data_IF_283561130914
#
_entry.id   IF_283561130914
#
_cell.length_a   1.000
_cell.length_b   1.000
_cell.length_c   1.000
_cell.angle_alpha   90.00
_cell.angle_beta   90.00
_cell.angle_gamma   90.00
#
_symmetry.space_group_name_H-M   'P 1'
#
loop_
_entity.id
_entity.type
_entity.pdbx_description
1 polymer ?
#
# COMPACT_ATOMS: atom_id res chain seq x y z
N UNK A 1 -8.50 -20.21 11.57
CA UNK A 1 -9.61 -19.43 10.78
C UNK A 1 -8.65 -18.05 10.64
N UNK A 2 -9.19 -17.84 9.99
CA UNK A 2 -8.81 -16.09 9.66
C UNK A 2 -9.86 -14.89 10.00
N UNK A 3 -10.83 -15.65 9.25
CA UNK A 3 -12.14 -14.95 9.83
C UNK A 3 -13.15 -15.62 10.15
N UNK A 4 -13.81 -15.01 11.16
CA UNK A 4 -15.05 -15.77 11.84
C UNK A 4 -16.30 -14.90 11.57
N UNK A 5 -17.60 -14.84 10.38
CA UNK A 5 -18.66 -14.32 10.68
C UNK A 5 -18.05 -12.50 9.91
N UNK A 6 -17.64 -12.14 9.52
CA UNK A 6 -16.90 -11.04 9.12
C UNK A 6 -17.92 -10.81 7.86
N UNK A 7 -18.71 -9.37 7.88
CA UNK A 7 -19.13 -8.67 6.95
C UNK A 7 -18.76 -7.50 6.00
N UNK A 8 -18.56 -7.89 5.00
CA UNK A 8 -17.75 -6.83 3.99
C UNK A 8 -18.91 -6.30 3.10
N UNK A 9 -18.99 -4.72 3.68
CA UNK A 9 -19.94 -3.93 2.70
C UNK A 9 -19.52 -3.07 1.84
N UNK A 10 -19.24 -2.78 0.89
CA UNK A 10 -18.47 -2.14 0.02
C UNK A 10 -19.32 -1.14 -0.93
N UNK A 11 -19.89 0.38 -0.65
CA UNK A 11 -20.18 0.84 -1.35
C UNK A 11 -19.55 1.74 -2.64
N UNK A 12 -20.41 2.20 -3.94
CA UNK A 12 -19.81 2.40 -4.77
C UNK A 12 -19.52 3.79 -4.77
N UNK A 13 -17.85 4.31 -5.48
CA UNK A 13 -17.11 5.65 -5.25
C UNK A 13 -16.79 6.08 -3.80
N UNK A 14 -17.21 4.93 -2.82
CA UNK A 14 -16.04 5.32 -1.90
C UNK A 14 -14.57 4.55 -1.69
N UNK A 15 -14.01 4.81 -0.58
CA UNK A 15 -12.30 4.51 -1.17
C UNK A 15 -11.86 3.44 0.15
N UNK A 16 -11.76 2.58 0.43
CA UNK A 16 -11.44 1.47 1.89
C UNK A 16 -9.95 1.71 1.90
N UNK A 17 -9.45 1.82 2.98
CA UNK A 17 -8.40 1.81 3.61
C UNK A 17 -8.41 0.34 4.64
N UNK A 18 -7.83 -0.82 4.11
CA UNK A 18 -7.73 -2.01 5.38
C UNK A 18 -6.52 -2.15 5.86
N UNK A 19 -6.37 -2.06 7.06
CA UNK A 19 -5.25 -1.91 8.10
C UNK A 19 -6.05 -3.15 9.28
N UNK A 20 -4.65 -3.05 9.64
CA UNK A 20 -4.40 -4.86 10.48
C UNK A 20 -3.22 -5.27 10.41
N UNK A 21 -2.34 -6.12 11.64
CA UNK A 21 -1.43 -6.22 12.13
C UNK A 21 -0.77 -7.24 10.98
N UNK A 22 0.33 -7.28 10.55
CA UNK A 22 1.06 -8.40 9.55
C UNK A 22 0.63 -10.36 10.18
N UNK A 23 0.40 -11.08 9.60
CA UNK A 23 -0.23 -12.28 9.20
C UNK A 23 -1.75 -12.44 9.90
N UNK A 24 -2.77 -10.99 9.91
CA UNK A 24 -3.93 -11.51 9.89
C UNK A 24 -4.57 -12.02 8.90
N UNK A 25 -3.92 -12.20 7.75
CA UNK A 25 -4.46 -12.00 6.30
C UNK A 25 -5.21 -11.11 5.69
N UNK A 26 -4.74 -10.05 5.94
CA UNK A 26 -5.33 -9.03 5.00
C UNK A 26 -4.90 -9.30 3.32
N UNK A 27 -3.84 -10.13 2.97
CA UNK A 27 -3.40 -10.72 1.15
C UNK A 27 -4.25 -11.99 1.32
N UNK A 28 -4.89 -12.77 2.45
CA UNK A 28 -5.52 -13.51 1.69
C UNK A 28 -7.17 -13.40 1.89
N UNK A 29 -7.12 -12.22 2.37
CA UNK A 29 -8.60 -11.89 2.19
C UNK A 29 -8.93 -11.00 0.75
N UNK A 30 -7.51 -10.35 0.48
CA UNK A 30 -7.88 -9.69 -1.06
C UNK A 30 -7.47 -10.76 -1.84
N UNK A 31 -6.29 -12.06 -1.61
CA UNK A 31 -6.74 -12.90 -3.31
C UNK A 31 -7.95 -13.14 -2.93
N UNK A 32 -8.49 -13.59 -1.75
CA UNK A 32 -10.09 -14.94 -2.18
C UNK A 32 -10.93 -14.07 -2.64
N UNK A 33 -10.98 -12.36 -2.44
CA UNK A 33 -11.82 -11.18 -3.50
C UNK A 33 -11.48 -11.56 -4.67
N UNK A 34 -10.10 -11.25 -5.30
CA UNK A 34 -9.46 -11.54 -6.35
C UNK A 34 -10.03 -13.00 -7.43
N UNK A 35 -9.89 -13.87 -6.46
CA UNK A 35 -10.50 -15.01 -7.17
C UNK A 35 -11.87 -15.46 -7.31
N UNK A 36 -12.47 -14.49 -6.46
CA UNK A 36 -13.70 -14.56 -6.81
C UNK A 36 -14.44 -16.03 -5.99
N UNK A 37 -13.27 -16.04 -4.98
CA UNK A 37 -13.77 -17.33 -3.86
C UNK A 37 -14.89 -16.79 -2.90
N UNK A 38 -15.01 -15.77 -3.06
CA UNK A 38 -16.22 -15.07 -1.70
C UNK A 38 -17.26 -14.66 -2.70
N UNK A 39 -18.33 -15.13 -2.88
CA UNK A 39 -19.73 -14.48 -3.66
C UNK A 39 -19.27 -12.93 -3.82
N UNK A 40 -18.92 -12.65 -5.31
CA UNK A 40 -19.11 -11.49 -5.76
C UNK A 40 -20.19 -10.99 -6.63
N UNK A 41 -21.06 -10.22 -6.94
CA UNK A 41 -21.53 -10.19 -8.25
C UNK A 41 -21.07 -9.87 -9.21
N UNK A 42 -21.57 -10.67 -10.53
CA UNK A 42 -20.73 -11.05 -11.53
C UNK A 42 -20.31 -9.66 -12.37
N UNK A 43 -21.34 -8.63 -12.18
CA UNK A 43 -21.41 -7.25 -13.10
C UNK A 43 -20.12 -6.09 -11.87
N UNK A 44 -19.24 -7.13 -11.03
CA UNK A 44 -18.39 -6.61 -10.63
C UNK A 44 -17.21 -6.91 -11.01
N UNK A 45 -16.36 -5.50 -11.85
CA UNK A 45 -14.61 -6.48 -11.86
C UNK A 45 -14.01 -5.98 -10.56
N UNK A 46 -12.92 -7.47 -10.98
CA UNK A 46 -12.09 -6.75 -9.95
C UNK A 46 -10.54 -6.88 -10.15
N UNK A 47 -9.75 -5.72 -9.97
CA UNK A 47 -8.12 -5.59 -10.12
C UNK A 47 -7.39 -5.91 -9.30
N UNK A 48 -6.73 -6.74 -9.35
CA UNK A 48 -5.95 -7.36 -8.17
C UNK A 48 -4.38 -7.17 -8.61
N UNK A 49 -3.30 -6.40 -7.95
CA UNK A 49 -1.70 -6.41 -8.39
C UNK A 49 -1.03 -7.39 -7.40
N UNK A 50 -0.61 -7.91 -7.64
CA UNK A 50 -0.42 -9.17 -6.99
C UNK A 50 0.90 -9.06 -7.23
N UNK A 51 1.99 -9.08 -8.51
CA UNK A 51 3.02 -10.12 -8.88
C UNK A 51 3.73 -8.87 -9.54
N UNK A 52 4.95 -9.10 -9.26
CA UNK A 52 6.11 -7.70 -10.22
C UNK A 52 5.42 -8.65 -12.04
N UNK A 53 5.91 -7.11 -12.77
CA UNK A 53 5.97 -7.77 -14.10
C UNK A 53 7.32 -8.60 -14.33
N UNK A 54 7.10 -10.02 -15.17
CA UNK A 54 8.22 -10.56 -15.46
C UNK A 54 8.78 -9.99 -16.28
N UNK A 55 10.32 -10.05 -15.92
CA UNK A 55 11.26 -9.32 -17.27
C UNK A 55 11.08 -9.63 -18.40
N UNK A 56 10.82 -9.30 -19.65
CA UNK A 56 11.22 -9.37 -20.90
C UNK A 56 11.59 -8.60 -22.18
N UNK A 57 11.88 -8.83 -23.12
CA UNK A 57 11.85 -7.69 -24.18
C UNK A 57 11.02 -6.35 -24.85
N UNK A 58 9.68 -6.10 -23.57
CA UNK A 58 8.53 -5.70 -24.24
C UNK A 58 8.82 -4.44 -24.05
N UNK A 59 9.01 -3.18 -24.38
CA UNK A 59 9.29 -1.52 -23.37
C UNK A 59 8.34 -1.19 -22.59
N UNK A 60 8.37 -0.73 -21.84
CA UNK A 60 7.47 -0.68 -20.79
C UNK A 60 6.27 0.00 -20.60
N UNK A 61 6.30 1.26 -21.70
CA UNK A 61 4.97 1.76 -21.95
C UNK A 61 3.95 0.80 -22.90
N UNK A 62 4.81 -0.22 -24.05
CA UNK A 62 4.19 -1.02 -24.57
C UNK A 62 3.17 -2.11 -23.75
N UNK A 63 4.44 -2.72 -22.50
CA UNK A 63 3.61 -3.72 -21.35
C UNK A 63 2.30 -3.05 -20.93
N UNK A 64 2.53 -2.10 -20.71
CA UNK A 64 1.38 -1.25 -20.18
C UNK A 64 -0.38 -0.81 -20.87
N UNK A 65 0.26 -1.09 -22.60
CA UNK A 65 -0.58 -1.00 -23.29
C UNK A 65 -1.41 -2.31 -23.75
N UNK A 66 -0.31 -3.36 -23.43
CA UNK A 66 -0.68 -4.35 -23.46
C UNK A 66 -1.96 -5.28 -22.67
N UNK A 67 -1.99 -4.78 -21.36
CA UNK A 67 -3.02 -4.91 -20.57
C UNK A 67 -4.25 -4.64 -21.25
N UNK A 68 -4.61 -3.99 -21.81
CA UNK A 68 -5.76 -3.92 -22.28
C UNK A 68 -6.05 -4.79 -23.74
N UNK A 69 -6.30 -6.02 -23.41
CA UNK A 69 -6.39 -7.12 -24.54
C UNK A 69 -7.37 -6.27 -25.73
N UNK A 70 -8.62 -5.61 -24.91
CA UNK A 70 -9.45 -5.30 -26.23
C UNK A 70 -8.86 -4.60 -27.26
N UNK A 71 -8.25 -3.55 -26.59
CA UNK A 71 -7.53 -3.11 -27.47
C UNK A 71 -6.45 -3.39 -28.74
N UNK A 72 -5.66 -4.03 -27.96
CA UNK A 72 -4.74 -5.39 -28.62
C UNK A 72 -5.44 -5.95 -29.50
N UNK A 73 -6.53 -6.97 -29.25
CA UNK A 73 -7.21 -7.38 -30.06
C UNK A 73 -7.82 -6.82 -31.40
N UNK A 74 -8.11 -5.84 -31.19
CA UNK A 74 -9.11 -4.78 -32.09
C UNK A 74 -7.64 -4.32 -32.95
N UNK A 75 -6.27 -4.01 -32.71
CA UNK A 75 -5.48 -3.30 -33.14
C UNK A 75 -4.67 -4.75 -34.33
N UNK A 76 -4.91 -5.91 -33.94
CA UNK A 76 -4.43 -6.62 -34.49
C UNK A 76 -4.98 -7.59 -35.42
N UNK A 77 -6.32 -7.22 -35.50
CA UNK A 77 -7.48 -7.50 -36.48
C UNK A 77 -7.41 -6.38 -37.48
N UNK A 78 -7.33 -5.13 -37.16
CA UNK A 78 -7.21 -3.97 -37.92
C UNK A 78 -5.95 -4.72 -38.85
N UNK A 79 -4.90 -5.08 -38.64
CA UNK A 79 -3.54 -5.10 -39.18
C UNK A 79 -3.46 -6.30 -40.25
N UNK A 80 -4.25 -7.28 -39.83
CA UNK A 80 -4.32 -8.50 -40.86
C UNK A 80 -5.54 -8.29 -41.57
N UNK A 81 -6.08 -7.48 -41.59
CA UNK A 81 -7.16 -7.18 -42.60
C UNK A 81 -7.07 -5.86 -43.64
N UNK A 82 -6.00 -5.27 -42.64
CA UNK A 82 -5.92 -4.26 -43.80
C UNK A 82 -4.70 -4.93 -44.92
N UNK A 83 -3.48 -5.75 -43.97
CA UNK A 83 -3.05 -6.70 -45.02
C UNK A 83 -3.55 -7.95 -46.09
N UNK A 84 -5.00 -8.29 -45.76
CA UNK A 84 -5.38 -9.17 -46.78
C UNK A 84 -6.06 -7.95 -47.79
N UNK A 85 -6.52 -6.76 -47.59
CA UNK A 85 -6.63 -5.99 -48.07
C UNK A 85 -5.68 -5.79 -49.47
N UNK A 86 -4.73 -4.82 -48.74
CA UNK A 86 -3.54 -4.40 -49.80
C UNK A 86 -2.95 -5.96 -50.65
N UNK A 87 -2.91 -7.19 -49.67
CA UNK A 87 -2.51 -8.18 -50.69
C UNK A 87 -3.76 -8.16 -52.22
N UNK A 88 -4.31 -8.03 -51.89
CA UNK A 88 -5.89 -8.00 -53.28
C UNK A 88 -6.22 -9.39 -53.28
N UNK A 89 -6.58 -9.72 -51.82
CA UNK A 89 -7.33 -10.94 -51.40
C UNK A 89 -8.30 -10.82 -51.30
N UNK A 90 -9.17 -9.91 -50.83
CA UNK A 90 -10.57 -9.24 -50.27
C UNK A 90 -11.78 -9.57 -51.16
N UNK A 91 -12.15 -10.05 -50.39
CA UNK A 91 -13.75 -10.16 -51.03
C UNK A 91 -14.81 -9.16 -50.55
N UNK A 92 -14.48 -8.37 -50.23
CA UNK A 92 -15.51 -7.30 -50.17
C UNK A 92 -15.91 -7.33 -48.51
N UNK A 93 -16.11 -7.89 -47.91
CA UNK A 93 -16.67 -8.35 -46.49
C UNK A 93 -15.61 -7.35 -45.37
N UNK A 94 -14.18 -7.30 -45.62
CA UNK A 94 -13.73 -6.63 -44.68
C UNK A 94 -13.35 -5.61 -44.81
N UNK A 95 -13.81 -4.56 -45.81
CA UNK A 95 -13.93 -3.46 -45.34
C UNK A 95 -14.96 -2.75 -43.95
N UNK A 96 -16.39 -3.30 -44.70
CA UNK A 96 -17.57 -3.44 -43.28
C UNK A 96 -16.65 -3.93 -42.04
N UNK A 97 -16.06 -5.14 -41.89
CA UNK A 97 -15.65 -5.20 -40.28
C UNK A 97 -14.24 -4.14 -40.07
N UNK A 98 -13.50 -3.54 -41.15
CA UNK A 98 -12.10 -2.34 -40.73
C UNK A 98 -13.26 -1.59 -40.61
N UNK A 99 -14.61 -1.03 -40.78
CA UNK A 99 -15.30 0.33 -40.42
C UNK A 99 -16.37 -0.37 -38.90
N UNK A 100 -15.99 -1.20 -38.63
CA UNK A 100 -16.62 -2.03 -37.07
C UNK A 100 -15.45 -1.65 -35.93
N UNK A 101 -14.23 -2.24 -36.65
CA UNK A 101 -13.29 -1.79 -35.82
C UNK A 101 -12.96 -0.62 -35.68
N UNK A 102 -13.09 0.37 -36.59
CA UNK A 102 -12.50 1.80 -36.32
C UNK A 102 -13.46 2.17 -35.42
N UNK A 103 -14.82 2.03 -35.31
CA UNK A 103 -15.50 2.83 -34.57
C UNK A 103 -15.49 2.23 -33.45
N UNK A 104 -15.46 1.18 -32.90
CA UNK A 104 -14.83 0.37 -31.66
C UNK A 104 -13.19 0.84 -31.38
N UNK A 105 -12.60 1.52 -32.24
CA UNK A 105 -11.39 1.90 -31.72
C UNK A 105 -11.80 3.19 -31.12
N UNK A 106 -12.67 4.16 -31.69
CA UNK A 106 -12.97 5.41 -31.40
C UNK A 106 -13.68 5.47 -30.12
N UNK A 107 -14.48 4.40 -29.47
CA UNK A 107 -15.05 4.40 -28.72
C UNK A 107 -14.32 4.24 -27.43
N UNK A 108 -13.31 3.71 -27.61
CA UNK A 108 -12.15 3.39 -26.54
C UNK A 108 -11.17 4.15 -26.73
N UNK A 109 -11.57 5.66 -27.53
CA UNK A 109 -10.61 6.34 -27.65
C UNK A 109 -8.77 5.65 -27.33
N UNK A 110 -8.55 5.00 -28.07
CA UNK A 110 -7.81 3.99 -28.80
C UNK A 110 -6.03 5.10 -29.17
N UNK A 111 -6.06 6.18 -30.00
CA UNK A 111 -5.11 7.17 -30.30
C UNK A 111 -4.86 7.93 -28.62
N UNK A 112 -5.91 8.07 -27.42
CA UNK A 112 -5.12 8.82 -26.91
C UNK A 112 -4.83 7.83 -25.47
N UNK A 113 -4.74 6.43 -26.08
CA UNK A 113 -4.13 5.45 -25.07
C UNK A 113 -2.82 5.10 -24.48
N UNK A 114 -1.58 5.43 -25.35
CA UNK A 114 -0.06 5.55 -25.22
C UNK A 114 0.09 7.27 -24.22
N UNK A 115 -1.07 8.42 -24.76
CA UNK A 115 -0.69 9.63 -24.41
C UNK A 115 -1.29 9.23 -22.54
N UNK A 116 -1.79 8.87 -22.39
CA UNK A 116 -2.54 8.01 -20.94
C UNK A 116 -1.13 7.20 -20.25
N UNK A 117 -0.96 6.12 -20.67
CA UNK A 117 -0.29 5.16 -20.36
C UNK A 117 1.10 5.91 -20.04
N UNK A 118 1.49 6.67 -20.95
CA UNK A 118 2.79 7.76 -20.69
C UNK A 118 2.71 8.53 -19.60
N UNK A 119 1.59 9.23 -19.40
CA UNK A 119 0.92 10.40 -17.79
C UNK A 119 1.05 9.27 -17.01
N UNK A 120 0.67 7.81 -16.79
CA UNK A 120 0.77 7.22 -15.63
C UNK A 120 2.11 6.94 -15.41
N UNK A 121 2.90 6.58 -16.43
CA UNK A 121 4.44 5.81 -16.19
C UNK A 121 5.52 7.17 -16.22
N UNK A 122 5.28 8.56 -16.63
CA UNK A 122 5.92 9.38 -15.66
C UNK A 122 5.57 9.94 -14.44
N UNK A 123 4.10 9.96 -13.71
CA UNK A 123 3.68 10.05 -12.46
C UNK A 123 4.59 9.07 -11.70
N UNK A 124 4.26 7.69 -11.83
CA UNK A 124 4.96 6.67 -11.19
C UNK A 124 6.88 6.59 -11.28
N UNK A 125 7.42 7.86 -11.75
CA UNK A 125 8.88 8.36 -11.95
C UNK A 125 9.68 7.53 -12.97
N UNK A 126 8.66 7.20 -14.40
CA UNK A 126 9.32 6.47 -15.44
C UNK A 126 9.46 7.38 -16.20
N UNK A 127 10.99 8.29 -16.50
CA UNK A 127 11.18 9.17 -17.60
C UNK A 127 10.61 8.66 -19.08
N UNK A 128 11.14 9.44 -20.28
CA UNK A 128 10.72 9.37 -21.35
C UNK A 128 11.96 8.04 -22.43
N UNK A 129 12.69 8.28 -21.64
CA UNK A 129 13.99 7.32 -22.30
C UNK A 129 13.81 6.09 -21.32
N UNK A 130 13.23 5.65 -19.95
CA UNK A 130 12.71 4.23 -19.08
C UNK A 130 11.31 3.66 -19.94
N UNK A 131 10.67 4.87 -20.51
CA UNK A 131 9.50 4.22 -21.21
C UNK A 131 9.81 3.41 -22.45
N UNK A 132 10.40 3.74 -22.62
CA UNK A 132 11.81 2.65 -24.01
C UNK A 132 12.19 1.62 -23.69
N UNK A 133 12.52 1.49 -22.55
CA UNK A 133 13.50 0.53 -22.34
C UNK A 133 12.74 -1.09 -22.01
N UNK A 134 13.52 -1.82 -22.47
CA UNK A 134 13.09 -2.93 -21.93
C UNK A 134 12.42 -3.38 -20.42
N UNK A 135 11.33 -4.40 -20.38
CA UNK A 135 11.42 -4.47 -18.92
C UNK A 135 11.98 -5.67 -18.21
N UNK A 136 13.04 -5.95 -19.02
CA UNK A 136 14.23 -6.85 -18.35
C UNK A 136 15.64 -6.48 -17.99
N UNK A 137 15.35 -4.91 -18.37
CA UNK A 137 16.68 -4.24 -17.47
C UNK A 137 16.07 -3.34 -16.40
N UNK A 138 14.90 -3.22 -15.75
CA UNK A 138 14.31 -3.01 -14.54
C UNK A 138 14.48 -3.88 -13.63
N UNK A 139 15.00 -3.21 -12.65
CA UNK A 139 14.87 -3.88 -11.06
C UNK A 139 13.80 -4.71 -10.40
N UNK A 140 13.59 -5.25 -9.82
CA UNK A 140 12.06 -5.73 -9.19
C UNK A 140 11.13 -4.46 -8.77
N UNK A 141 11.68 -3.62 -7.92
CA UNK A 141 11.03 -2.47 -8.02
C UNK A 141 10.89 -1.57 -8.67
N UNK A 142 11.41 -1.55 -9.89
CA UNK A 142 10.34 -0.78 -11.12
C UNK A 142 9.84 -1.36 -11.63
N UNK A 143 10.05 -3.19 -11.76
CA UNK A 143 9.12 -3.63 -12.41
C UNK A 143 7.38 -4.01 -11.54
N UNK A 144 8.08 -4.03 -10.34
CA UNK A 144 6.76 -3.61 -9.41
C UNK A 144 5.68 -2.18 -9.84
N UNK A 145 6.73 -1.24 -9.88
CA UNK A 145 5.85 0.02 -10.55
C UNK A 145 4.97 0.09 -11.54
N UNK A 146 5.64 -0.67 -12.79
CA UNK A 146 5.02 -1.28 -13.88
C UNK A 146 4.01 -2.03 -13.76
N UNK A 147 3.92 -3.04 -12.16
CA UNK A 147 2.25 -3.64 -12.42
C UNK A 147 1.48 -2.71 -12.30
N UNK A 148 1.74 -1.79 -11.37
CA UNK A 148 1.03 -0.49 -10.71
C UNK A 148 0.20 0.33 -11.97
N UNK A 149 1.47 0.42 -13.18
CA UNK A 149 1.11 1.45 -14.32
C UNK A 149 -0.08 0.69 -14.69
N UNK A 150 0.18 -0.37 -14.87
CA UNK A 150 -0.54 -1.82 -15.73
C UNK A 150 -1.91 -1.78 -15.64
N UNK A 151 -2.29 -2.00 -13.56
CA UNK A 151 -3.44 -2.30 -13.48
C UNK A 151 -4.38 -0.33 -13.10
N UNK A 152 -3.30 0.53 -13.02
CA UNK A 152 -3.93 2.17 -12.94
C UNK A 152 -4.60 2.50 -14.82
N UNK A 153 -4.08 1.90 -15.60
CA UNK A 153 -4.32 2.01 -16.90
C UNK A 153 -5.25 0.82 -17.82
N UNK A 154 -5.63 -0.50 -17.07
CA UNK A 154 -5.54 -1.28 -17.60
C UNK A 154 -7.70 -0.78 -17.58
N UNK A 155 -7.72 -0.38 -16.14
CA UNK A 155 -9.12 0.32 -15.67
C UNK A 155 -9.65 1.24 -16.30
N UNK A 156 -8.88 1.95 -17.07
CA UNK A 156 -9.44 3.45 -17.94
C UNK A 156 -9.93 2.86 -19.04
N UNK A 157 -9.60 1.62 -19.92
CA UNK A 157 -10.41 1.15 -20.84
C UNK A 157 -11.30 0.13 -20.85
N UNK A 158 -11.19 -0.65 -19.92
CA UNK A 158 -12.31 -2.03 -19.87
C UNK A 158 -14.17 -1.38 -18.90
N UNK A 159 -13.93 -0.27 -18.52
CA UNK A 159 -15.10 -0.47 -17.59
C UNK A 159 -15.70 1.09 -18.28
N UNK A 160 -17.20 0.60 -18.38
CA UNK A 160 -18.47 1.95 -19.37
C UNK A 160 -18.45 2.02 -17.20
N UNK A 161 -19.06 3.75 -17.06
CA UNK A 161 -18.94 4.37 -15.99
C UNK A 161 -19.86 3.91 -14.77
N UNK A 162 -21.03 2.77 -15.35
CA UNK A 162 -22.21 2.08 -14.59
C UNK A 162 -20.96 1.04 -13.85
N UNK A 163 -19.99 0.71 -13.88
CA UNK A 163 -19.74 -0.77 -13.20
C UNK A 163 -18.79 -0.69 -12.36
N UNK A 164 -19.27 -1.05 -10.79
CA UNK A 164 -18.89 -1.05 -9.71
C UNK A 164 -17.39 -2.37 -9.64
N UNK A 165 -16.30 -1.28 -9.94
CA UNK A 165 -14.58 -1.93 -10.29
C UNK A 165 -14.10 -1.77 -8.59
N UNK A 166 -13.64 -2.86 -7.70
CA UNK A 166 -13.13 -2.92 -7.06
C UNK A 166 -11.27 -3.00 -6.92
N UNK A 167 -11.29 -1.53 -6.57
CA UNK A 167 -9.15 -2.11 -7.24
C UNK A 167 -8.93 -2.20 -5.95
N UNK A 168 -8.10 -3.55 -5.86
CA UNK A 168 -7.36 -4.15 -4.25
C UNK A 168 -6.06 -3.72 -4.78
N UNK A 169 -5.35 -2.70 -3.80
CA UNK A 169 -3.81 -3.06 -4.14
C UNK A 169 -3.18 -4.27 -2.59
N UNK A 170 -2.74 -5.59 -3.19
CA UNK A 170 -2.47 -6.08 -2.56
C UNK A 170 -1.00 -6.22 -1.19
N UNK A 171 -0.40 -5.05 -2.06
CA UNK A 171 1.02 -4.48 -1.72
C UNK A 171 1.02 -3.32 -1.63
N UNK A 172 1.74 -3.08 -0.17
CA UNK A 172 1.56 -1.80 0.44
C UNK A 172 2.67 -1.13 -0.72
N UNK A 173 1.95 -0.29 -1.82
CA UNK A 173 2.10 0.47 -3.01
C UNK A 173 3.57 1.65 -2.20
N UNK A 174 3.23 2.08 -1.26
CA UNK A 174 4.01 3.23 -0.85
C UNK A 174 5.38 3.07 -0.90
N UNK A 175 5.56 1.74 -0.05
CA UNK A 175 7.04 0.74 -0.07
C UNK A 175 8.28 0.93 -1.09
N UNK A 176 7.72 1.03 -2.06
CA UNK A 176 8.07 1.22 -3.17
C UNK A 176 8.66 2.25 -4.22
N UNK A 177 7.42 2.60 -3.88
CA UNK A 177 7.62 4.43 -4.12
C UNK A 177 8.55 5.36 -3.37
N UNK A 178 8.57 6.56 -4.19
CA UNK A 178 9.65 7.58 -3.61
C UNK A 178 8.58 8.79 -3.13
N UNK A 179 8.96 9.52 -2.68
CA UNK A 179 8.33 10.42 -2.18
C UNK A 179 7.22 11.21 -2.80
N UNK A 180 7.73 11.73 -4.26
CA UNK A 180 7.20 12.16 -5.42
C UNK A 180 6.22 11.08 -5.63
N UNK A 181 6.09 9.93 -6.22
CA UNK A 181 5.58 9.03 -7.17
C UNK A 181 4.43 8.68 -6.14
N UNK A 182 4.51 8.82 -4.45
CA UNK A 182 3.45 8.53 -3.31
C UNK A 182 2.51 10.01 -3.77
N UNK A 183 3.09 11.11 -3.47
CA UNK A 183 2.10 12.15 -3.54
C UNK A 183 1.28 12.54 -5.37
N UNK A 184 1.55 11.80 -6.13
CA UNK A 184 1.32 11.69 -7.24
C UNK A 184 0.22 10.53 -7.28
N UNK A 185 0.43 9.93 -7.14
CA UNK A 185 -0.78 8.32 -6.72
C UNK A 185 -2.00 8.99 -5.73
N UNK A 186 -1.30 9.36 -4.48
CA UNK A 186 -2.15 10.31 -3.76
C UNK A 186 -3.45 10.95 -4.38
N UNK A 187 -3.05 11.75 -5.40
CA UNK A 187 -3.68 12.90 -5.98
C UNK A 187 -4.82 11.95 -7.37
N UNK A 188 -4.02 11.21 -7.68
CA UNK A 188 -4.38 10.62 -8.82
C UNK A 188 -5.44 9.46 -8.12
N UNK A 189 -4.99 8.98 -7.54
CA UNK A 189 -6.28 8.15 -6.47
C UNK A 189 -7.77 9.01 -5.65
N UNK A 190 -7.54 10.69 -5.75
CA UNK A 190 -7.98 11.37 -4.90
C UNK A 190 -9.46 11.46 -6.62
N UNK A 191 -8.86 11.49 -7.55
CA UNK A 191 -9.77 11.95 -8.60
C UNK A 191 -10.85 10.72 -9.40
N UNK A 192 -10.37 9.90 -8.64
CA UNK A 192 -11.09 8.30 -8.79
C UNK A 192 -12.43 8.37 -8.73
N UNK A 193 -13.49 7.63 -9.53
CA UNK A 193 -14.95 7.94 -9.29
C UNK A 193 -15.29 6.47 -8.97
N UNK A 194 -14.69 5.59 -8.69
CA UNK A 194 -15.11 4.02 -8.05
C UNK A 194 -14.87 3.84 -6.89
N UNK A 195 -15.53 2.47 -6.86
CA UNK A 195 -14.32 1.78 -5.11
C UNK A 195 -13.51 1.58 -5.45
N UNK A 196 -12.05 2.10 -4.51
CA UNK A 196 -10.80 1.96 -4.52
C UNK A 196 -10.84 0.81 -2.81
N UNK A 197 -10.11 -0.04 -2.74
CA UNK A 197 -9.60 -0.97 -1.31
C UNK A 197 -8.49 -1.44 -1.62
N UNK A 198 -7.64 -0.19 -0.55
CA UNK A 198 -5.84 -0.60 -0.63
C UNK A 198 -5.98 -0.89 0.86
N UNK A 199 -4.49 -1.78 0.52
CA UNK A 199 -4.21 -1.86 1.88
C UNK A 199 -2.49 -0.93 1.92
N UNK A 200 -1.96 -0.57 3.03
CA UNK A 200 -1.07 0.63 3.43
C UNK A 200 -0.81 0.33 4.68
N UNK A 201 0.32 0.30 5.14
CA UNK A 201 0.55 0.90 6.82
C UNK A 201 1.17 2.34 6.84
N UNK A 202 0.90 3.13 5.84
CA UNK A 202 1.78 4.49 5.59
C UNK A 202 0.07 5.18 5.77
N UNK A 203 0.18 5.73 6.90
CA UNK A 203 -0.97 6.52 7.84
C UNK A 203 -0.99 7.84 6.91
N UNK A 204 -0.31 8.87 6.55
CA UNK A 204 -0.67 9.47 5.23
C UNK A 204 -1.42 9.47 4.48
N UNK A 205 -0.87 8.67 3.52
CA UNK A 205 -1.64 7.96 2.65
C UNK A 205 -2.46 7.63 2.22
N UNK A 206 -3.11 6.87 3.33
CA UNK A 206 -4.64 6.66 3.84
C UNK A 206 -5.33 7.67 4.68
N UNK A 207 -4.66 8.43 5.20
CA UNK A 207 -5.41 9.80 5.56
C UNK A 207 -6.00 10.79 4.50
N UNK A 208 -5.07 10.80 3.17
CA UNK A 208 -5.40 11.42 2.01
C UNK A 208 -5.90 11.06 1.04
N UNK A 209 -5.92 9.63 1.14
CA UNK A 209 -6.96 8.57 -0.33
C UNK A 209 -8.25 7.96 0.42
N UNK A 210 -8.45 7.34 1.99
CA UNK A 210 -9.49 6.78 2.52
C UNK A 210 -10.56 7.55 3.06
N UNK A 211 -11.83 7.27 2.31
CA UNK A 211 -12.84 7.82 2.94
C UNK A 211 -13.80 6.90 4.14
N UNK A 212 -13.05 5.51 4.11
CA UNK A 212 -13.62 4.48 5.23
C UNK A 212 -12.60 3.73 5.72
N UNK A 213 -12.06 3.17 7.05
CA UNK A 213 -11.12 2.15 7.37
C UNK A 213 -12.37 0.58 7.40
N UNK A 214 -11.17 -0.16 7.28
CA UNK A 214 -11.62 -1.31 7.23
C UNK A 214 -10.50 -2.22 8.22
N UNK A 215 -10.95 -2.34 9.31
CA UNK A 215 -9.95 -2.89 10.49
C UNK A 215 -10.20 -4.40 10.56
N UNK A 216 -8.75 -5.18 10.40
CA UNK A 216 -8.55 -6.51 10.36
C UNK A 216 -8.04 -6.79 11.98
N UNK A 217 -8.93 -7.08 12.85
CA UNK A 217 -8.66 -7.65 13.92
C UNK A 217 -9.23 -8.71 14.43
N UNK A 218 -8.64 -9.75 15.78
CA UNK A 218 -9.39 -10.38 16.30
C UNK A 218 -10.00 -11.59 15.90
N UNK A 219 -9.78 -11.78 14.39
CA UNK A 219 -10.64 -12.57 13.51
C UNK A 219 -12.07 -11.80 12.90
N UNK A 220 -12.34 -10.98 13.09
CA UNK A 220 -13.20 -9.99 12.40
C UNK A 220 -12.90 -8.70 11.69
N UNK A 221 -14.24 -7.85 10.57
CA UNK A 221 -14.07 -7.11 9.98
C UNK A 221 -14.70 -5.90 10.71
N UNK A 222 -14.19 -4.78 11.44
CA UNK A 222 -14.90 -3.59 11.82
C UNK A 222 -14.51 -2.66 10.44
N UNK A 223 -15.59 -1.94 10.31
CA UNK A 223 -15.72 -0.84 9.24
C UNK A 223 -16.14 0.68 10.28
N UNK A 224 -15.13 1.74 10.01
CA UNK A 224 -15.40 2.56 10.40
C UNK A 224 -15.81 4.03 9.28
N UNK A 225 -16.15 5.41 9.31
CA UNK A 225 -16.25 6.01 8.31
C UNK A 225 -15.40 7.04 8.61
N UNK A 226 -14.58 7.87 8.10
CA UNK A 226 -13.63 8.21 8.22
C UNK A 226 -12.10 8.09 7.63
N UNK A 227 -11.41 9.16 7.77
CA UNK A 227 -9.72 8.85 7.48
C UNK A 227 -9.56 8.36 9.26
N UNK A 228 -8.18 7.63 8.45
CA UNK A 228 -7.38 7.17 9.16
C UNK A 228 -7.31 7.62 10.43
N UNK A 229 -6.75 9.03 10.85
CA UNK A 229 -7.00 9.56 12.49
C UNK A 229 -8.16 9.52 12.91
N UNK A 230 -9.09 9.49 12.27
CA UNK A 230 -10.63 9.68 12.78
C UNK A 230 -10.81 7.72 13.62
N UNK A 231 -10.34 7.08 12.58
CA UNK A 231 -9.98 5.61 13.08
C UNK A 231 -9.57 5.28 14.03
N UNK A 232 -8.09 6.31 14.03
CA UNK A 232 -7.26 5.93 15.57
C UNK A 232 -7.98 6.60 16.70
N UNK A 233 -8.65 7.95 16.26
CA UNK A 233 -9.47 8.55 17.47
C UNK A 233 -10.38 7.70 18.40
N UNK A 234 -11.26 6.64 17.40
CA UNK A 234 -12.69 6.06 17.64
C UNK A 234 -11.75 4.65 17.98
N UNK A 235 -10.63 3.86 18.05
CA UNK A 235 -10.26 2.78 18.29
C UNK A 235 -9.69 2.78 19.45
N UNK A 236 -9.01 4.45 20.00
CA UNK A 236 -8.59 4.50 21.21
C UNK A 236 -9.86 5.25 22.31
N UNK A 237 -10.49 5.81 21.90
CA UNK A 237 -11.74 5.88 22.74
C UNK A 237 -12.54 4.35 22.93
N UNK A 238 -12.30 3.89 22.12
CA UNK A 238 -13.57 2.43 22.75
C UNK A 238 -12.46 1.56 23.83
N UNK A 239 -11.12 1.60 23.36
CA UNK A 239 -9.88 0.91 23.84
C UNK A 239 -10.01 1.36 25.62
N UNK A 240 -10.44 2.50 25.41
CA UNK A 240 -9.98 3.31 26.91
C UNK A 240 -11.41 3.23 27.81
N UNK A 241 -12.77 2.97 26.86
CA UNK A 241 -14.10 2.75 27.64
C UNK A 241 -14.10 1.57 27.43
N UNK A 242 -13.66 0.68 27.09
CA UNK A 242 -13.57 -1.43 27.37
C UNK A 242 -12.31 -1.55 28.90
N UNK A 243 -11.38 -0.36 28.72
CA UNK A 243 -10.46 -1.03 30.16
C UNK A 243 -11.18 -0.25 30.66
N UNK A 244 -11.94 0.98 31.21
CA UNK A 244 -12.59 1.61 32.41
C UNK A 244 -14.24 0.61 33.19
N UNK A 245 -14.50 -0.05 31.87
CA UNK A 245 -15.41 -1.13 31.91
C UNK A 245 -14.85 -2.37 32.28
N UNK A 246 -14.21 -2.49 31.99
CA UNK A 246 -13.58 -3.87 32.77
C UNK A 246 -12.88 -3.86 34.12
N UNK A 247 -11.84 -2.53 34.27
CA UNK A 247 -11.71 -2.05 35.51
C UNK A 247 -12.84 -1.86 36.69
N UNK A 248 -13.75 -1.36 36.21
CA UNK A 248 -14.82 -1.16 37.36
C UNK A 248 -15.68 -2.89 37.28
N UNK A 249 -16.14 -3.47 36.65
CA UNK A 249 -15.92 -4.39 37.15
C UNK A 249 -15.50 -5.98 37.68
N UNK A 250 -13.82 -5.62 37.57
CA UNK A 250 -12.94 -6.39 38.28
C UNK A 250 -13.28 -6.04 39.99
N UNK A 251 -13.06 -4.73 39.88
CA UNK A 251 -12.99 -3.95 41.17
C UNK A 251 -14.58 -4.62 41.89
N UNK A 252 -15.24 -4.71 41.09
CA UNK A 252 -17.23 -4.73 41.34
C UNK A 252 -16.40 -6.55 42.33
N UNK A 253 -16.02 -7.38 41.13
CA UNK A 253 -16.05 -8.41 41.90
C UNK A 253 -15.26 -8.73 42.57
N UNK A 254 -13.69 -8.42 42.54
CA UNK A 254 -12.76 -7.98 44.30
C UNK A 254 -13.67 -7.42 45.58
N UNK A 255 -14.53 -6.32 45.42
CA UNK A 255 -15.36 -5.93 46.38
C UNK A 255 -16.33 -7.58 47.01
N UNK A 256 -16.83 -7.57 46.15
CA UNK A 256 -17.82 -8.77 46.38
C UNK A 256 -17.04 -10.20 46.81
N UNK A 257 -16.18 -10.74 46.47
CA UNK A 257 -15.22 -11.70 46.91
C UNK A 257 -14.91 -11.29 47.83
N UNK A 258 -13.86 -10.10 48.48
CA UNK A 258 -13.76 -9.68 50.19
C UNK A 258 -14.89 -10.06 50.83
N UNK A 259 -16.12 -9.51 50.28
CA UNK A 259 -17.32 -9.35 51.30
C UNK A 259 -17.91 -10.96 51.65
N UNK A 260 -17.59 -12.02 50.82
CA UNK A 260 -17.85 -13.63 50.61
C UNK A 260 -16.69 -14.50 51.34
N UNK A 261 -15.60 -14.01 51.44
CA UNK A 261 -14.36 -14.04 52.04
C UNK A 261 -14.57 -13.87 53.70
N UNK A 262 -14.74 -12.94 53.93
CA UNK A 262 -15.03 -12.29 55.23
C UNK A 262 -16.08 -12.45 56.55
N UNK A 263 -17.39 -12.99 55.76
CA UNK A 263 -18.30 -13.96 56.03
C UNK A 263 -18.90 -14.51 56.42
N UNK A 264 -17.98 -16.06 55.21
CA UNK A 264 -18.13 -16.97 54.96
C UNK A 264 -18.52 -18.16 56.02
N UNK A 265 -17.83 -18.05 57.01
CA UNK A 265 -17.86 -18.71 58.28
C UNK A 265 -19.17 -18.05 59.33
N UNK A 266 -19.44 -16.95 58.95
CA UNK A 266 -20.58 -16.44 59.90
C UNK A 266 -21.91 -16.81 59.36
N UNK A 267 -22.65 -17.68 60.84
CA UNK A 267 -23.98 -18.36 60.42
C UNK A 267 -24.99 -16.97 60.27
N UNK A 268 -25.08 -16.17 61.07
CA UNK A 268 -25.92 -14.94 60.86
C UNK A 268 -25.91 -14.46 59.63
N UNK A 269 -25.02 -14.18 58.92
CA UNK A 269 -25.25 -13.77 57.08
C UNK A 269 -25.11 -14.81 55.76
N UNK A 270 -25.29 -15.71 56.17
CA UNK A 270 -25.13 -17.11 55.43
C UNK A 270 -26.26 -16.60 54.02
N UNK A 271 -27.07 -16.22 54.70
CA UNK A 271 -28.33 -16.03 53.23
C UNK A 271 -27.62 -14.93 51.81
N UNK A 272 -27.25 -14.14 52.92
CA UNK A 272 -26.59 -12.65 52.13
C UNK A 272 -25.52 -13.23 51.35
N UNK A 273 -24.70 -14.03 51.93
CA UNK A 273 -23.03 -14.50 51.32
C UNK A 273 -23.62 -15.51 49.98
N UNK A 274 -24.51 -16.78 50.13
CA UNK A 274 -25.42 -17.17 49.06
C UNK A 274 -25.45 -16.53 48.18
N UNK A 275 -26.72 -15.36 48.41
CA UNK A 275 -26.83 -14.30 47.17
C UNK A 275 -25.94 -13.31 46.62
N UNK A 276 -24.96 -13.44 47.27
CA UNK A 276 -23.83 -12.72 46.61
C UNK A 276 -22.94 -13.62 45.42
N UNK A 277 -22.68 -15.17 46.06
CA UNK A 277 -21.96 -16.02 45.28
C UNK A 277 -23.04 -16.10 44.23
N UNK A 278 -24.14 -16.05 44.13
CA UNK A 278 -25.25 -16.57 42.87
C UNK A 278 -24.90 -15.12 41.60
N UNK A 279 -24.66 -14.06 42.62
CA UNK A 279 -24.43 -12.76 41.92
C UNK A 279 -23.27 -12.78 40.98
N UNK A 280 -22.10 -13.50 41.21
CA UNK A 280 -20.86 -13.26 40.84
C UNK A 280 -20.93 -14.48 39.76
N UNK A 281 -21.46 -15.26 40.06
CA UNK A 281 -21.95 -16.61 39.12
C UNK A 281 -22.54 -15.76 37.90
N UNK A 282 -23.01 -14.98 38.17
CA UNK A 282 -24.03 -14.67 37.04
C UNK A 282 -23.73 -13.23 36.52
N UNK A 283 -22.57 -12.67 36.74
CA UNK A 283 -21.86 -11.58 36.35
C UNK A 283 -21.36 -11.95 35.01
N UNK A 284 -21.43 -11.65 33.59
CA UNK A 284 -20.44 -12.76 32.60
C UNK A 284 -19.26 -12.07 32.50
N UNK A 285 -18.56 -13.36 31.94
CA UNK A 285 -17.39 -13.78 32.29
C UNK A 285 -16.66 -12.62 30.89
N UNK A 286 -15.57 -11.93 31.63
CA UNK A 286 -15.32 -10.82 30.55
C UNK A 286 -13.74 -11.08 30.30
N UNK A 287 -13.84 -10.95 29.05
CA UNK A 287 -12.55 -10.99 28.23
C UNK A 287 -11.24 -10.06 28.17
N UNK A 288 -10.30 -10.31 29.12
CA UNK A 288 -9.19 -8.97 29.03
C UNK A 288 -9.05 -8.28 27.65
N UNK A 289 -9.02 -6.87 27.61
CA UNK A 289 -8.93 -6.24 27.09
C UNK A 289 -7.19 -6.26 25.92
N UNK A 290 -7.82 -6.97 24.64
CA UNK A 290 -6.06 -7.49 23.98
C UNK A 290 -5.76 -6.34 23.71
N UNK A 291 -4.77 -5.64 24.68
CA UNK A 291 -3.85 -4.39 24.36
C UNK A 291 -2.76 -5.14 23.44
N UNK A 292 -2.91 -4.40 22.26
CA UNK A 292 -1.64 -4.94 21.23
C UNK A 292 -0.80 -3.96 21.82
N UNK A 293 -0.11 -5.32 21.96
CA UNK A 293 1.38 -4.03 22.79
C UNK A 293 2.65 -4.03 21.94
N UNK A 294 2.37 -2.49 22.86
CA UNK A 294 3.20 -1.18 22.07
C UNK A 294 4.90 -1.93 21.79
N UNK A 295 5.21 -1.36 20.69
CA UNK A 295 6.96 -1.59 20.38
C UNK A 295 7.31 -0.37 20.56
N UNK A 296 7.59 -0.24 21.94
CA UNK A 296 8.71 0.58 22.03
C UNK A 296 10.10 0.29 21.52
N UNK A 297 10.47 0.87 20.69
CA UNK A 297 12.24 1.60 20.08
C UNK A 297 12.63 2.25 20.76
N UNK A 298 13.36 1.39 21.92
CA UNK A 298 14.21 2.56 22.53
C UNK A 298 15.60 2.33 21.96
N UNK A 299 16.55 3.11 21.60
CA UNK A 299 17.77 3.57 21.11
C UNK A 299 18.57 3.49 23.00
N UNK A 300 19.41 3.02 22.65
CA UNK A 300 20.75 2.83 23.74
C UNK A 300 20.59 4.52 24.44
N UNK A 301 20.69 4.50 25.64
CA UNK A 301 20.77 6.21 25.88
C UNK A 301 22.56 6.24 26.75
N UNK A 302 23.48 7.48 26.18
CA UNK A 302 24.57 7.05 27.03
C UNK A 302 25.92 7.04 26.03
N UNK A 303 25.75 7.09 24.82
CA UNK A 303 26.95 6.91 24.04
C UNK A 303 27.80 8.27 24.91
N UNK A 304 28.92 8.21 24.43
CA UNK A 304 30.10 8.94 24.86
C UNK A 304 29.98 10.33 23.70
N UNK A 305 29.98 11.39 23.95
CA UNK A 305 30.06 12.41 23.39
C UNK A 305 31.02 12.63 22.50
N UNK A 306 31.33 12.45 21.59
CA UNK A 306 32.00 12.76 20.08
C UNK A 306 32.00 14.21 19.76
N UNK A 307 33.52 14.38 20.31
CA UNK A 307 33.89 15.83 19.55
C UNK A 307 33.55 16.09 17.70
N UNK A 308 32.90 17.10 17.17
CA UNK A 308 32.90 17.52 15.78
C UNK A 308 34.21 17.46 15.46
N UNK A 309 34.22 17.28 13.78
CA UNK A 309 33.20 16.73 13.34
C UNK A 309 33.01 15.28 13.33
N UNK A 310 31.83 14.98 13.48
CA UNK A 310 31.97 13.17 13.52
C UNK A 310 31.70 12.57 12.09
N UNK A 311 30.73 13.04 11.49
CA UNK A 311 30.27 12.23 9.40
C UNK A 311 30.84 13.71 9.10
N UNK A 312 31.58 13.85 7.75
CA UNK A 312 31.72 15.35 7.17
C UNK A 312 32.41 14.62 5.47
N UNK A 313 31.59 14.78 4.88
CA UNK A 313 32.45 14.70 3.22
C UNK A 313 32.64 16.14 2.74
N UNK A 314 33.66 15.98 1.89
CA UNK A 314 33.96 17.56 1.50
C UNK A 314 34.67 17.13 0.33
N UNK A 315 33.89 17.62 -0.92
CA UNK A 315 33.98 18.15 -2.34
C UNK A 315 34.22 16.77 -2.40
N UNK A 316 33.19 15.96 -2.50
CA UNK A 316 33.31 14.40 -2.51
C UNK A 316 32.64 14.12 -4.43
N UNK A 317 33.43 13.86 -4.67
CA UNK A 317 32.72 13.07 -6.51
C UNK A 317 32.77 11.39 -6.56
N UNK A 318 31.49 11.38 -6.47
CA UNK A 318 31.30 9.55 -6.96
C UNK A 318 30.77 9.30 -8.30
N UNK A 319 31.23 8.27 -8.68
CA UNK A 319 30.18 7.67 -10.05
C UNK A 319 31.19 5.94 -10.18
N UNK A 320 29.93 5.38 -10.43
CA UNK A 320 30.20 4.05 -10.96
C UNK A 320 31.10 3.58 -12.19
N UNK A 321 31.02 4.22 -12.98
CA UNK A 321 31.28 4.30 -14.54
C UNK A 321 31.52 6.06 -14.77
N UNK A 322 32.69 6.13 -15.53
CA UNK A 322 33.23 7.47 -15.55
C UNK A 322 32.28 8.59 -16.55
N UNK A 323 31.75 7.69 -16.87
CA UNK A 323 30.53 8.48 -17.92
C UNK A 323 28.81 9.37 -17.22
N UNK A 324 28.88 8.32 -16.09
CA UNK A 324 28.05 8.92 -14.52
C UNK A 324 28.57 9.20 -13.48
N UNK A 325 28.86 10.45 -13.57
CA UNK A 325 28.68 10.63 -11.97
C UNK A 325 26.98 11.33 -11.32
N UNK A 326 27.25 10.46 -10.02
CA UNK A 326 26.18 10.13 -9.46
C UNK A 326 26.56 11.95 -8.28
N UNK A 327 27.53 11.72 -8.18
CA UNK A 327 27.82 12.97 -6.88
C UNK A 327 28.91 13.82 -7.55
N UNK A 328 28.55 15.11 -7.50
CA UNK A 328 29.81 16.25 -7.82
C UNK A 328 29.87 17.28 -6.86
N UNK A 329 31.42 17.00 -6.42
CA UNK A 329 31.58 18.27 -4.81
C UNK A 329 30.73 18.15 -3.94
N UNK A 330 30.25 16.69 -3.89
CA UNK A 330 28.67 16.75 -2.07
C UNK A 330 30.00 17.19 -0.95
N UNK A 331 29.01 18.19 -0.46
CA UNK A 331 29.84 18.47 1.24
C UNK A 331 28.64 18.34 1.77
N UNK A 332 28.89 16.95 3.33
CA UNK A 332 27.52 17.07 4.16
C UNK A 332 28.83 16.64 5.40
N UNK A 333 27.77 17.65 6.65
CA UNK A 333 28.37 17.64 7.63
C UNK A 333 27.48 16.69 8.64
N UNK A 334 27.48 16.06 9.34
CA UNK A 334 26.61 15.58 10.60
C UNK A 334 27.28 15.71 12.08
N UNK A 335 26.14 16.38 12.78
CA UNK A 335 26.93 16.15 14.14
C UNK A 335 25.89 15.61 15.36
N UNK A 336 26.28 15.15 16.60
CA UNK A 336 26.00 14.35 17.28
C UNK A 336 24.02 14.77 17.33
N UNK A 337 23.23 15.78 17.34
CA UNK A 337 22.55 15.98 17.86
C UNK A 337 21.37 16.41 16.16
N UNK A 338 22.04 16.11 14.92
CA UNK A 338 21.30 16.25 13.16
C UNK A 338 20.29 14.99 13.43
N UNK A 339 19.37 15.51 13.13
CA UNK A 339 18.82 14.93 12.16
C UNK A 339 18.15 15.00 10.65
N UNK A 340 19.09 14.18 9.79
CA UNK A 340 19.19 14.15 8.65
C UNK A 340 18.27 13.29 7.71
N UNK A 341 17.73 13.81 7.09
CA UNK A 341 16.68 12.97 5.82
C UNK A 341 17.00 13.05 4.49
N UNK A 342 17.24 11.98 4.38
CA UNK A 342 18.08 11.94 3.09
C UNK A 342 16.67 11.79 1.55
N UNK A 343 16.31 12.66 0.66
CA UNK A 343 15.51 12.73 -0.42
C UNK A 343 15.90 12.98 -1.78
N UNK A 344 15.01 12.35 -2.39
CA UNK A 344 15.03 12.37 -4.20
C UNK A 344 14.71 10.94 -4.67
N UNK A 345 14.70 10.85 -5.61
CA UNK A 345 14.40 10.05 -6.84
C UNK A 345 14.90 8.77 -6.91
N UNK A 346 14.12 7.38 -6.83
CA UNK A 346 14.74 5.91 -6.80
C UNK A 346 15.96 6.38 -7.55
N UNK A 347 16.80 5.65 -7.38
CA UNK A 347 18.22 5.76 -8.11
C UNK A 347 19.25 7.15 -8.31
N UNK A 348 18.58 7.76 -7.46
CA UNK A 348 19.49 9.52 -7.40
C UNK A 348 20.68 9.21 -6.39
N UNK A 349 21.01 7.91 -5.98
CA UNK A 349 22.19 7.54 -5.04
C UNK A 349 22.07 7.71 -3.64
N UNK A 350 20.66 7.84 -3.09
CA UNK A 350 20.52 8.10 -1.56
C UNK A 350 20.97 6.98 -1.20
N UNK A 351 21.16 5.64 -1.48
CA UNK A 351 22.36 4.52 -0.92
C UNK A 351 23.40 4.75 -1.08
N UNK A 352 24.39 4.87 -1.92
CA UNK A 352 25.59 5.53 -2.62
C UNK A 352 26.08 6.26 -1.31
N UNK A 353 25.25 7.32 -1.44
CA UNK A 353 25.35 8.81 -0.60
C UNK A 353 25.98 8.00 1.34
N UNK A 354 25.12 7.14 1.69
CA UNK A 354 25.12 6.47 3.03
C UNK A 354 26.37 5.16 2.78
N UNK A 355 26.51 4.48 2.13
CA UNK A 355 27.34 3.82 1.93
C UNK A 355 28.82 4.45 2.37
N UNK A 356 28.76 6.02 1.33
CA UNK A 356 30.24 6.44 1.46
C UNK A 356 30.35 7.41 2.86
N UNK A 357 29.68 7.53 3.55
CA UNK A 357 29.27 8.22 4.91
C UNK A 357 29.73 6.44 5.97
N UNK A 358 28.95 5.61 5.54
CA UNK A 358 29.61 4.38 6.62
C UNK A 358 30.88 4.61 6.13
N UNK A 359 31.56 4.35 5.30
CA UNK A 359 32.78 3.59 4.65
C UNK A 359 32.97 2.46 4.14
N UNK A 360 31.57 1.88 3.18
CA UNK A 360 31.47 0.92 2.83
C UNK A 360 31.87 1.35 0.92
N UNK A 361 31.82 2.42 0.87
CA UNK A 361 32.69 2.99 -0.32
C UNK A 361 33.01 4.25 -0.08
N UNK A 362 34.74 3.76 -1.49
CA UNK A 362 35.29 4.69 -0.89
C UNK A 362 34.96 6.13 -2.34
N UNK A 363 35.18 7.42 -1.91
CA UNK A 363 35.23 8.51 -3.01
C UNK A 363 36.19 8.39 -4.15
N UNK A 364 35.73 8.52 -5.14
CA UNK A 364 36.57 9.41 -5.73
C UNK A 364 37.62 10.43 -6.13
N UNK A 365 36.47 11.40 -5.34
CA UNK A 365 37.62 12.21 -5.41
C UNK A 365 36.98 13.25 -4.04
N UNK A 366 37.82 13.90 -3.20
CA UNK A 366 37.22 14.52 -2.06
C UNK A 366 37.61 13.57 -1.05
N UNK A 367 37.39 14.31 0.23
CA UNK A 367 37.47 13.80 1.42
C UNK A 367 36.70 13.23 2.40
N UNK A 368 36.25 12.31 2.71
CA UNK A 368 35.46 11.57 3.83
C UNK A 368 36.05 11.96 5.56
N UNK A 369 35.50 12.68 6.26
CA UNK A 369 35.97 12.67 7.57
C UNK A 369 35.25 12.10 8.54
N UNK A 370 35.68 11.07 9.36
CA UNK A 370 34.68 10.11 10.26
C UNK A 370 35.38 10.32 11.65
N UNK A 371 34.97 10.25 12.72
CA UNK A 371 35.89 10.20 14.10
C UNK A 371 35.79 8.95 14.16
N UNK A 372 36.93 9.09 15.16
CA UNK A 372 38.13 7.31 14.77
C UNK A 372 37.34 6.48 15.41
N UNK A 373 36.01 6.50 16.26
CA UNK A 373 35.64 5.65 17.67
C UNK A 373 34.29 5.18 16.42
N UNK A 374 33.59 5.78 14.78
CA UNK A 374 33.17 5.27 14.53
C UNK A 374 33.74 4.32 13.04
#
# INVERSE_FOLDING_TARGET
>A
VLLAGADLNLAFGRRYGLVGRNGLGKTTLLKMIASRSLRIPSHISILHVEQEVAGDETPALQSVLECDTTRESLLREERDLTAKVNAGRGEGTEGARLSEIYAKLEEIEADKAPARASVILAGLGFNAKMQQQTTKEFSGGWRMRLALARALFARLVHLHPSDLTALSFPLEPTNMLDVRAILWLETYLQTWQSTILVVSHDRNFLNAVATDIIHLHSQRLDMYRGDFENFMKIKEERLKNQQREYEAQQQYREHIQVFIDRFRYNANRASQVQSKLKLLEKLPELKPVDKESEVIMKFPDGFEKFSPPILQLDEVDFYYDANHYIFRSLSVSADLESRICVVGENGAGKSTMLKILMGELAPVSGIRHAHRYL
#
